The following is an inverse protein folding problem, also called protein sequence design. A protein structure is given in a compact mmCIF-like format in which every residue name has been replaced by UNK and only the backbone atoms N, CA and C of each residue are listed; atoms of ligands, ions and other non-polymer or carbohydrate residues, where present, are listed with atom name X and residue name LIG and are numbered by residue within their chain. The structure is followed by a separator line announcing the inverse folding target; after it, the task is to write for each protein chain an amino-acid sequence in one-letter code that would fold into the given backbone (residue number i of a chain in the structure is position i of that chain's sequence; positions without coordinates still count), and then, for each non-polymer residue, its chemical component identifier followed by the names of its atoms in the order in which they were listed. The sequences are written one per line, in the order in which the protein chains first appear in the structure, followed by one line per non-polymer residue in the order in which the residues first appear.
data_IF_803038894215
#
_entry.id   IF_803038894215
#
_cell.length_a   1.000
_cell.length_b   1.000
_cell.length_c   1.000
_cell.angle_alpha   90.00
_cell.angle_beta   90.00
_cell.angle_gamma   90.00
#
_symmetry.space_group_name_H-M   'P 1'
#
loop_
_entity.id
_entity.type
_entity.pdbx_description
1 polymer ?
#
# COMPACT_ATOMS: atom_id res chain seq x y z
N UNK A 1 23.73 -1.62 23.33
CA UNK A 1 23.68 -1.89 22.34
C UNK A 1 22.48 -2.87 21.92
N UNK A 2 21.82 -3.87 22.69
CA UNK A 2 20.98 -4.35 22.45
C UNK A 2 19.54 -3.61 22.72
N UNK A 3 19.72 -2.50 24.00
CA UNK A 3 18.55 -1.62 23.51
C UNK A 3 18.44 -0.47 22.41
N UNK A 4 19.21 -0.71 21.21
CA UNK A 4 19.19 0.04 20.43
C UNK A 4 18.59 -1.18 19.40
N UNK A 5 18.90 -2.21 19.48
CA UNK A 5 18.12 -3.46 18.19
C UNK A 5 16.29 -3.14 18.98
N UNK A 6 16.17 -3.38 19.94
CA UNK A 6 15.09 -3.15 20.61
C UNK A 6 14.21 -1.93 19.93
N UNK A 7 14.73 -0.62 20.40
CA UNK A 7 14.33 0.48 19.29
C UNK A 7 13.79 0.16 18.21
N UNK A 8 14.56 -0.16 17.26
CA UNK A 8 14.73 -0.74 15.68
C UNK A 8 13.36 -1.63 15.34
N UNK A 9 13.48 -2.79 16.37
CA UNK A 9 12.20 -3.37 15.81
C UNK A 9 11.01 -2.49 16.39
N UNK A 10 10.68 -1.54 17.74
CA UNK A 10 10.08 -1.03 17.55
C UNK A 10 9.33 0.23 16.97
N UNK A 11 10.23 0.42 16.10
CA UNK A 11 10.00 1.09 15.19
C UNK A 11 9.65 0.77 13.61
N UNK A 12 10.44 -0.28 13.52
CA UNK A 12 9.63 -1.71 12.61
C UNK A 12 8.23 -1.85 13.12
N UNK A 13 7.56 -2.19 14.00
CA UNK A 13 6.05 -2.64 14.49
C UNK A 13 5.87 -1.41 14.06
N UNK A 14 5.81 0.18 14.52
CA UNK A 14 5.41 1.26 14.06
C UNK A 14 5.03 1.35 12.70
N UNK A 15 5.76 1.21 11.49
CA UNK A 15 6.08 1.03 10.38
C UNK A 15 5.10 0.13 10.04
N UNK A 16 4.85 -1.22 10.42
CA UNK A 16 4.54 -2.46 10.48
C UNK A 16 2.58 -2.03 10.67
N UNK A 17 1.95 -1.96 11.67
CA UNK A 17 1.15 -1.02 12.47
C UNK A 17 0.53 -0.02 11.10
N UNK A 18 0.91 0.94 10.56
CA UNK A 18 0.76 1.77 9.99
C UNK A 18 0.05 1.00 8.71
N UNK A 19 1.33 -0.03 8.06
CA UNK A 19 1.16 -0.58 6.62
C UNK A 19 -0.36 -1.56 7.01
N UNK A 20 -0.38 -2.02 8.41
CA UNK A 20 -1.38 -2.99 8.56
C UNK A 20 -3.01 -2.62 8.51
N UNK A 21 -3.09 -1.35 9.08
CA UNK A 21 -4.18 0.04 9.37
C UNK A 21 -4.62 0.06 7.58
N UNK A 22 -3.41 0.49 6.90
CA UNK A 22 -3.79 1.25 5.61
C UNK A 22 -3.91 -0.20 4.80
N UNK A 23 -3.95 -1.06 5.06
CA UNK A 23 -3.67 -2.28 4.06
C UNK A 23 -5.86 -2.53 4.43
N UNK A 24 -5.83 -2.72 6.12
CA UNK A 24 -7.32 -3.14 6.14
C UNK A 24 -8.00 -2.40 5.70
N UNK A 25 -7.66 -0.81 5.41
CA UNK A 25 -8.81 -0.14 4.82
C UNK A 25 -8.68 -0.23 3.06
N UNK A 26 -7.43 0.16 2.90
CA UNK A 26 -7.41 0.57 1.25
C UNK A 26 -8.09 -0.93 0.20
N UNK A 27 -7.80 -2.27 1.07
CA UNK A 27 -7.89 -3.28 0.19
C UNK A 27 -9.34 -3.27 -0.55
N UNK A 28 -10.25 -2.95 0.35
CA UNK A 28 -11.95 -3.09 0.24
C UNK A 28 -12.12 -2.00 -0.39
N UNK A 29 -11.62 -1.30 0.20
CA UNK A 29 -12.16 0.06 -1.00
C UNK A 29 -11.49 0.43 -2.71
N UNK A 30 -10.41 -0.27 -2.53
CA UNK A 30 -9.44 -0.56 -3.66
C UNK A 30 -10.48 -1.57 -4.76
N UNK A 31 -11.09 -2.37 -3.47
CA UNK A 31 -11.70 -3.19 -4.90
C UNK A 31 -13.50 -2.75 -5.29
N UNK A 32 -13.68 -2.49 -4.49
CA UNK A 32 -14.91 -1.15 -4.68
C UNK A 32 -14.40 -0.46 -5.90
N UNK A 33 -13.53 0.46 -5.72
CA UNK A 33 -13.17 1.39 -6.54
C UNK A 33 -12.82 0.78 -8.37
N UNK A 34 -12.50 -0.35 -8.04
CA UNK A 34 -12.02 -1.01 -9.22
C UNK A 34 -12.68 -1.73 -9.80
N UNK A 35 -14.08 -1.92 -9.35
CA UNK A 35 -15.13 -2.89 -9.69
C UNK A 35 -16.36 -1.29 -10.42
N UNK A 36 -16.22 -0.21 -9.57
CA UNK A 36 -17.22 0.59 -10.38
C UNK A 36 -16.22 1.41 -11.44
N UNK A 37 -14.81 1.09 -12.10
CA UNK A 37 -14.13 2.15 -12.97
C UNK A 37 -14.55 0.82 -14.02
N UNK A 38 -15.09 -0.69 -13.78
CA UNK A 38 -15.74 -1.27 -15.33
C UNK A 38 -17.18 -1.29 -15.71
N UNK A 39 -17.56 -0.25 -14.72
CA UNK A 39 -19.39 -0.08 -14.96
C UNK A 39 -19.57 0.70 -16.23
N UNK A 40 -20.20 1.12 -16.61
CA UNK A 40 -21.06 1.60 -18.05
C UNK A 40 -20.76 3.29 -18.20
N UNK A 41 -21.22 3.34 -16.57
CA UNK A 41 -21.60 4.76 -16.47
C UNK A 41 -20.35 5.67 -16.84
N UNK A 42 -20.09 6.74 -18.03
CA UNK A 42 -19.00 7.51 -18.27
C UNK A 42 -18.17 8.41 -17.05
N UNK A 43 -19.62 8.65 -16.39
CA UNK A 43 -19.13 9.81 -15.35
C UNK A 43 -18.26 9.36 -13.87
N UNK A 44 -19.00 8.27 -13.43
CA UNK A 44 -18.18 7.37 -12.51
C UNK A 44 -17.33 6.74 -13.11
N UNK A 45 -16.67 6.00 -14.23
CA UNK A 45 -15.48 5.98 -15.03
C UNK A 45 -14.43 7.34 -14.73
N UNK A 46 -14.76 8.62 -15.26
CA UNK A 46 -14.20 9.65 -15.65
C UNK A 46 -13.72 10.30 -13.50
N UNK A 47 -14.63 9.95 -13.37
CA UNK A 47 -14.43 10.75 -11.59
C UNK A 47 -13.18 9.90 -11.26
N UNK A 48 -13.16 8.55 -11.13
CA UNK A 48 -12.06 7.71 -10.73
C UNK A 48 -11.23 7.37 -11.33
N UNK A 49 -11.42 7.74 -12.90
CA UNK A 49 -10.23 7.81 -13.36
C UNK A 49 -8.99 9.08 -13.41
N UNK A 50 -9.58 10.09 -13.08
CA UNK A 50 -9.01 11.70 -12.66
C UNK A 50 -8.16 10.96 -10.93
N UNK A 51 -9.07 10.54 -9.88
CA UNK A 51 -8.87 10.66 -8.90
C UNK A 51 -7.27 9.60 -8.85
N UNK A 52 -7.29 8.52 -9.73
CA UNK A 52 -6.52 7.63 -9.80
C UNK A 52 -4.97 8.19 -10.59
N UNK A 53 -5.36 8.63 -11.16
CA UNK A 53 -4.20 9.59 -12.08
C UNK A 53 -3.66 10.17 -11.20
N UNK A 54 -4.32 11.57 -10.84
CA UNK A 54 -3.83 12.31 -9.65
C UNK A 54 -3.09 11.84 -8.54
N UNK A 55 -3.55 10.60 -7.90
CA UNK A 55 -2.91 10.07 -6.89
C UNK A 55 -1.75 9.52 -6.85
N UNK A 56 -1.73 9.48 -8.65
CA UNK A 56 -0.05 8.05 -9.06
C UNK A 56 0.85 9.37 -9.80
N UNK A 57 0.13 10.69 -10.34
CA UNK A 57 1.13 11.54 -10.62
C UNK A 57 1.66 12.00 -9.47
N UNK A 58 1.12 12.47 -8.20
CA UNK A 58 1.90 13.17 -7.36
C UNK A 58 3.04 12.71 -6.48
N UNK A 59 3.76 12.77 -6.00
CA UNK A 59 4.56 12.33 -5.41
C UNK A 59 3.99 12.04 -3.88
N UNK A 60 4.13 10.95 -3.42
CA UNK A 60 3.65 10.64 -1.89
C UNK A 60 4.16 11.23 -0.71
N UNK A 61 5.40 11.56 -0.71
CA UNK A 61 5.99 12.78 0.19
C UNK A 61 5.25 13.92 0.38
N UNK A 62 5.06 14.18 -0.95
CA UNK A 62 4.39 15.85 -1.35
C UNK A 62 2.75 15.80 -0.58
N UNK A 63 2.56 14.74 -1.16
CA UNK A 63 1.21 13.93 -0.54
C UNK A 63 0.67 14.56 0.85
N UNK A 64 2.25 13.64 1.37
CA UNK A 64 2.12 13.27 2.89
C UNK A 64 2.55 15.07 3.73
N UNK A 65 3.02 15.78 3.30
CA UNK A 65 2.94 17.13 3.56
C UNK A 65 1.67 17.68 3.55
N UNK A 66 0.88 17.54 2.46
CA UNK A 66 0.10 18.36 2.19
C UNK A 66 -1.37 17.92 3.27
N UNK A 67 -1.52 16.31 3.10
CA UNK A 67 -2.10 16.05 4.49
C UNK A 67 -2.06 16.62 5.74
N UNK A 68 -0.67 16.41 6.48
CA UNK A 68 -0.22 16.66 7.64
C UNK A 68 0.03 18.31 8.02
N UNK A 69 0.24 18.74 7.46
CA UNK A 69 0.77 20.34 7.63
C UNK A 69 -1.16 20.76 7.21
N UNK A 70 -1.31 21.05 5.76
CA UNK A 70 -2.58 21.56 5.38
C UNK A 70 -3.62 21.28 5.81
N UNK A 71 -3.70 20.50 6.96
CA UNK A 71 -5.16 19.76 7.74
C UNK A 71 -4.78 21.23 8.66
N UNK A 72 -3.74 21.02 9.83
CA UNK A 72 -3.73 21.91 10.63
C UNK A 72 -3.93 23.12 10.31
N UNK A 73 -3.17 23.77 9.21
CA UNK A 73 -3.34 24.98 8.37
C UNK A 73 -4.92 25.39 7.78
N UNK A 74 -5.16 24.91 6.55
CA UNK A 74 -6.55 24.59 6.31
C UNK A 74 -8.02 24.68 7.10
N UNK A 75 -8.14 23.54 7.82
CA UNK A 75 -9.02 23.22 8.73
C UNK A 75 -8.91 23.50 10.24
N UNK A 76 -7.95 23.69 10.53
CA UNK A 76 -7.46 23.70 12.14
C UNK A 76 -7.53 22.60 12.68
N UNK A 77 -7.24 21.32 12.14
CA UNK A 77 -7.35 19.78 12.58
C UNK A 77 -5.77 19.36 13.23
N UNK A 78 -6.17 19.20 14.38
CA UNK A 78 -4.94 18.48 14.85
C UNK A 78 -4.42 17.23 14.53
N UNK A 79 -4.13 16.74 13.49
CA UNK A 79 -3.93 15.63 13.00
C UNK A 79 -2.79 14.81 13.54
N UNK A 80 -2.09 13.80 14.00
CA UNK A 80 -1.32 13.08 14.13
C UNK A 80 -0.29 12.91 13.38
N UNK A 81 1.07 12.33 13.49
CA UNK A 81 1.70 11.88 12.00
C UNK A 81 1.30 10.86 11.66
N UNK A 82 0.74 9.76 12.35
CA UNK A 82 0.82 8.28 12.30
C UNK A 82 -1.27 8.31 11.18
N UNK A 83 -2.07 9.15 11.89
CA UNK A 83 -3.25 9.19 11.15
C UNK A 83 -3.26 9.96 10.08
N UNK A 84 -2.57 10.77 10.10
CA UNK A 84 -1.90 11.73 8.60
C UNK A 84 -0.99 10.41 7.55
N UNK A 85 -0.21 9.69 8.01
CA UNK A 85 0.14 8.64 7.47
C UNK A 85 -0.99 7.86 6.58
N UNK A 86 -1.54 7.58 7.79
CA UNK A 86 -3.01 6.63 7.08
C UNK A 86 -3.61 7.07 6.47
N UNK A 87 -4.10 7.84 6.64
CA UNK A 87 -5.23 8.71 5.32
C UNK A 87 -4.36 8.64 4.10
N UNK A 88 -3.02 9.14 3.97
CA UNK A 88 -1.89 9.07 2.83
C UNK A 88 -2.20 7.48 2.31
N UNK A 89 -1.23 6.83 2.83
CA UNK A 89 -1.83 5.50 2.53
C UNK A 89 -2.65 4.63 2.16
N UNK A 90 -4.32 4.97 2.79
CA UNK A 90 -5.41 4.77 2.65
C UNK A 90 -5.28 5.01 0.78
N UNK A 91 -5.27 6.49 0.75
CA UNK A 91 -5.35 6.96 -0.46
C UNK A 91 -5.28 6.25 -1.94
N UNK A 92 -3.70 5.99 -1.60
CA UNK A 92 -2.74 5.33 -2.54
C UNK A 92 -3.01 4.23 -2.86
N UNK A 93 -3.01 3.29 -1.69
CA UNK A 93 -3.60 1.65 -1.88
C UNK A 93 -4.47 1.90 -2.22
N UNK A 94 -5.95 2.60 -2.03
CA UNK A 94 -7.03 2.54 -2.63
C UNK A 94 -6.98 2.57 -4.57
N UNK A 95 -5.99 3.71 -4.82
CA UNK A 95 -5.99 4.01 -6.31
C UNK A 95 -5.38 2.95 -6.83
N UNK A 96 -3.89 2.36 -6.26
CA UNK A 96 -3.24 1.54 -6.73
C UNK A 96 -4.45 -0.35 -6.67
N UNK A 97 -4.36 -0.32 -5.66
CA UNK A 97 -5.67 -1.62 -5.62
C UNK A 97 -6.82 -1.08 -6.60
N UNK A 98 -7.09 -0.10 -7.04
CA UNK A 98 -8.78 0.32 -7.96
C UNK A 98 -8.21 -0.13 -8.84
N UNK A 99 -6.93 0.24 -9.59
CA UNK A 99 -6.12 -0.28 -11.08
C UNK A 99 -5.78 -1.31 -11.10
N UNK A 100 -5.54 -2.18 -9.75
CA UNK A 100 -4.95 -3.77 -9.90
C UNK A 100 -6.73 -4.37 -10.62
N UNK A 101 -7.40 -4.48 -9.48
CA UNK A 101 -8.90 -4.70 -9.99
C UNK A 101 -9.47 -4.41 -10.89
N UNK A 102 -9.47 -3.41 -11.35
CA UNK A 102 -9.95 -3.03 -13.19
C UNK A 102 -8.91 -3.74 -14.43
N UNK A 103 -7.49 -3.60 -13.94
CA UNK A 103 -6.87 -4.43 -14.69
C UNK A 103 -7.09 -5.83 -14.99
N UNK A 104 -7.53 -6.61 -13.78
CA UNK A 104 -7.84 -7.89 -13.72
C UNK A 104 -9.22 -8.23 -14.19
N UNK A 105 -10.23 -7.59 -13.61
CA UNK A 105 -11.17 -7.59 -14.69
C UNK A 105 -11.49 -7.58 -15.82
N UNK A 106 -10.92 -6.40 -16.30
CA UNK A 106 -10.89 -6.42 -18.03
C UNK A 106 -10.09 -7.28 -18.93
N UNK A 107 -9.11 -8.37 -18.13
CA UNK A 107 -8.38 -9.26 -18.40
C UNK A 107 -9.26 -10.60 -18.77
N UNK A 108 -9.99 -10.49 -18.03
CA UNK A 108 -10.77 -11.50 -18.73
C UNK A 108 -11.25 -11.74 -20.10
N UNK A 109 -11.11 -12.78 -20.76
CA UNK A 109 -11.60 -13.02 -21.97
C UNK A 109 -13.08 -13.17 -22.13
N UNK A 110 -13.45 -12.33 -23.63
CA UNK A 110 -14.48 -12.36 -24.01
C UNK A 110 -15.37 -13.35 -24.14
N UNK A 111 -14.61 -13.99 -24.25
CA UNK A 111 -14.98 -15.77 -25.06
C UNK A 111 -15.82 -16.74 -23.21
N UNK A 112 -15.15 -16.17 -22.15
CA UNK A 112 -15.76 -16.84 -20.43
C UNK A 112 -16.95 -16.50 -20.64
N UNK A 113 -17.49 -14.72 -21.01
CA UNK A 113 -19.04 -14.78 -20.82
C UNK A 113 -19.54 -14.63 -21.64
N UNK A 114 -19.55 -15.17 -22.82
CA UNK A 114 -19.91 -16.14 -24.39
C UNK A 114 -20.29 -17.34 -23.51
N UNK A 115 -19.04 -18.10 -23.47
CA UNK A 115 -19.07 -19.56 -22.93
C UNK A 115 -20.51 -19.71 -22.13
N UNK A 116 -20.54 -18.67 -20.40
CA UNK A 116 -21.25 -18.80 -19.76
C UNK A 116 -22.71 -18.54 -20.07
N UNK A 117 -22.80 -17.72 -21.17
CA UNK A 117 -24.00 -17.53 -21.60
C UNK A 117 -24.69 -18.70 -22.54
N UNK A 118 -23.81 -18.90 -23.05
CA UNK A 118 -24.14 -20.24 -24.38
C UNK A 118 -24.59 -21.51 -23.38
N UNK A 119 -24.41 -21.67 -22.11
CA UNK A 119 -24.32 -22.52 -21.28
C UNK A 119 -25.76 -22.46 -20.41
N UNK A 120 -26.32 -21.61 -20.44
CA UNK A 120 -27.66 -20.99 -19.68
C UNK A 120 -26.82 -20.39 -18.35
N UNK A 121 -25.92 -19.95 -18.54
CA UNK A 121 -26.06 -18.77 -17.04
C UNK A 121 -26.38 -17.96 -16.86
N UNK A 122 -26.80 -17.24 -15.96
CA UNK A 122 -27.38 -15.76 -15.79
C UNK A 122 -25.82 -15.30 -15.43
N UNK A 123 -26.29 -13.50 -15.45
CA UNK A 123 -24.91 -12.66 -15.33
C UNK A 123 -24.57 -12.78 -13.87
N UNK A 124 -25.19 -12.93 -13.26
CA UNK A 124 -25.04 -13.18 -11.68
C UNK A 124 -23.48 -14.34 -11.12
N UNK A 125 -24.72 -15.68 -12.39
CA UNK A 125 -23.54 -16.98 -11.92
C UNK A 125 -22.66 -16.96 -13.19
N UNK A 126 -22.49 -16.03 -13.89
CA UNK A 126 -21.69 -16.20 -14.09
C UNK A 126 -20.33 -15.28 -13.84
N UNK A 127 -20.69 -14.30 -13.00
CA UNK A 127 -19.81 -13.39 -12.34
C UNK A 127 -19.60 -14.15 -11.24
N UNK A 128 -20.27 -14.95 -10.34
CA UNK A 128 -20.07 -15.29 -9.08
C UNK A 128 -18.97 -16.78 -9.53
N UNK A 129 -19.45 -17.65 -10.40
CA UNK A 129 -18.72 -18.84 -10.33
C UNK A 129 -17.49 -18.62 -11.43
N UNK A 130 -17.95 -17.91 -12.74
CA UNK A 130 -16.65 -17.77 -13.48
C UNK A 130 -15.65 -16.52 -13.40
N UNK A 131 -16.16 -15.42 -13.39
CA UNK A 131 -15.04 -14.54 -13.31
C UNK A 131 -14.76 -13.81 -12.16
N UNK A 132 -15.52 -13.86 -11.20
CA UNK A 132 -15.05 -13.68 -9.70
C UNK A 132 -13.93 -14.60 -9.32
N UNK A 133 -14.05 -15.73 -9.62
CA UNK A 133 -12.70 -16.55 -9.23
C UNK A 133 -11.83 -16.40 -9.82
N UNK A 134 -11.48 -16.25 -11.25
CA UNK A 134 -10.38 -16.03 -11.86
C UNK A 134 -10.27 -14.56 -11.99
N UNK A 135 -10.61 -13.39 -11.50
CA UNK A 135 -10.21 -12.39 -11.33
C UNK A 135 -9.57 -12.15 -9.91
N UNK A 136 -10.27 -12.61 -8.86
CA UNK A 136 -9.37 -13.15 -7.24
C UNK A 136 -7.60 -13.88 -7.40
N UNK A 137 -7.96 -15.13 -8.30
CA UNK A 137 -6.73 -15.61 -8.43
C UNK A 137 -5.89 -14.67 -9.05
N UNK A 138 -6.03 -13.97 -9.64
CA UNK A 138 -5.28 -13.24 -10.77
C UNK A 138 -4.61 -11.78 -9.64
N UNK A 139 -5.47 -11.53 -8.53
CA UNK A 139 -5.29 -10.27 -7.99
C UNK A 139 -4.00 -10.66 -6.79
N UNK A 140 -4.52 -11.97 -6.30
CA UNK A 140 -3.92 -12.24 -5.25
C UNK A 140 -2.21 -11.85 -5.28
N UNK A 141 -1.44 -12.32 -5.92
CA UNK A 141 0.10 -12.33 -5.99
C UNK A 141 0.29 -10.67 -6.79
N UNK A 142 -0.52 -9.69 -7.34
CA UNK A 142 -0.86 -8.84 -7.43
C UNK A 142 -0.58 -7.83 -5.73
N UNK A 143 -2.00 -8.07 -5.41
CA UNK A 143 -1.86 -7.44 -3.99
C UNK A 143 -1.21 -7.68 -2.90
N UNK A 144 -0.26 -9.05 -3.14
CA UNK A 144 0.69 -8.93 -1.97
C UNK A 144 1.65 -8.08 -2.11
N UNK A 145 2.20 -8.20 -3.47
CA UNK A 145 3.06 -7.21 -4.53
C UNK A 145 3.04 -5.57 -3.75
N UNK A 146 1.58 -5.23 -3.81
CA UNK A 146 1.32 -3.90 -3.38
C UNK A 146 1.46 -4.02 -2.00
N UNK A 147 0.99 -4.80 -0.93
CA UNK A 147 1.33 -4.72 0.27
C UNK A 147 2.87 -4.60 0.72
N UNK A 148 4.02 -5.02 0.26
CA UNK A 148 5.08 -5.17 0.46
C UNK A 148 5.85 -3.80 -0.04
N UNK A 149 5.58 -2.94 -1.28
CA UNK A 149 5.96 -2.14 -1.26
C UNK A 149 5.17 -1.03 -0.53
N UNK A 150 3.64 -1.33 0.18
CA UNK A 150 3.28 -0.20 0.74
C UNK A 150 4.26 -0.33 2.46
N UNK A 151 4.29 -1.33 2.43
CA UNK A 151 5.62 -1.42 3.78
C UNK A 151 7.00 -1.10 3.69
N UNK A 152 7.39 -0.81 2.79
CA UNK A 152 8.75 -0.08 2.25
C UNK A 152 8.58 1.14 2.11
N UNK A 153 7.32 1.79 1.61
CA UNK A 153 7.50 2.88 1.42
C UNK A 153 7.06 3.86 2.83
N UNK A 154 6.21 3.10 3.93
CA UNK A 154 6.31 4.29 5.06
C UNK A 154 7.75 4.73 5.77
N UNK A 155 8.57 4.05 4.98
CA UNK A 155 9.75 4.98 5.44
C UNK A 155 9.29 6.37 5.27
N UNK A 156 9.10 6.93 4.26
CA UNK A 156 8.50 8.25 4.22
C UNK A 156 7.90 8.94 5.37
N UNK A 157 7.28 8.06 6.04
CA UNK A 157 6.73 9.04 7.47
C UNK A 157 7.21 9.47 8.55
N UNK A 158 9.28 9.44 8.16
CA UNK A 158 9.93 10.55 9.23
C UNK A 158 9.95 11.62 8.81
N UNK A 159 9.83 11.51 8.04
CA UNK A 159 9.80 13.50 6.82
C UNK A 159 8.71 14.27 7.88
N UNK A 160 7.64 13.34 8.34
CA UNK A 160 6.61 14.46 9.25
C UNK A 160 6.81 14.00 10.52
N UNK A 161 8.04 13.54 11.30
CA UNK A 161 8.31 13.41 12.66
C UNK A 161 7.82 12.07 12.95
N UNK A 162 6.99 11.19 12.50
CA UNK A 162 6.97 9.80 12.57
C UNK A 162 7.90 8.82 13.09
N UNK A 163 8.10 8.50 14.14
CA UNK A 163 9.27 7.40 14.89
C UNK A 163 9.06 5.57 14.94
N UNK A 164 9.08 5.72 13.22
CA UNK A 164 9.22 4.40 12.82
C UNK A 164 10.93 4.22 12.72
N UNK A 165 11.07 2.65 12.30
CA UNK A 165 12.48 1.69 12.05
C UNK A 165 13.28 2.68 11.05
N UNK A 166 13.27 3.53 10.74
CA UNK A 166 14.20 4.68 10.09
C UNK A 166 14.51 5.87 10.83
N UNK A 167 13.39 6.78 11.20
CA UNK A 167 14.01 7.45 12.18
C UNK A 167 14.82 7.42 13.10
N UNK A 168 13.99 5.69 14.03
CA UNK A 168 15.10 5.50 15.17
C UNK A 168 16.49 5.05 14.78
N UNK A 169 16.68 4.99 13.56
CA UNK A 169 18.42 4.50 13.19
C UNK A 169 18.67 6.26 12.99
N UNK A 170 18.29 6.82 12.14
CA UNK A 170 18.85 8.07 12.36
C UNK A 170 19.12 8.55 13.78
N UNK A 171 18.32 8.48 14.79
CA UNK A 171 18.26 9.04 16.38
C UNK A 171 19.73 7.87 16.76
N UNK A 172 20.09 6.54 16.04
CA UNK A 172 21.26 6.38 16.92
C UNK A 172 22.20 6.70 15.98
N UNK A 173 22.31 6.93 14.76
CA UNK A 173 23.54 7.35 14.27
C UNK A 173 23.89 8.84 14.58
N UNK A 174 22.64 9.84 14.85
CA UNK A 174 23.48 11.08 15.18
C UNK A 174 23.96 10.89 17.03
N UNK A 175 23.32 9.97 17.82
CA UNK A 175 23.66 9.93 19.16
C UNK A 175 25.45 9.35 19.50
N UNK A 176 25.61 8.80 18.50
CA UNK A 176 26.99 8.06 18.35
C UNK A 176 27.39 8.67 17.28
N UNK A 177 27.59 9.33 16.98
CA UNK A 177 28.05 10.87 15.74
C UNK A 177 29.86 10.92 16.65
N UNK A 178 29.88 11.12 17.93
CA UNK A 178 31.31 11.35 18.30
C UNK A 178 32.05 10.03 18.61
N UNK A 179 31.43 8.93 19.19
CA UNK A 179 32.27 7.83 19.41
C UNK A 179 32.51 6.62 18.27
N UNK A 180 31.64 7.03 17.17
CA UNK A 180 31.36 6.00 16.23
C UNK A 180 31.14 6.44 14.83
N UNK A 181 31.98 7.23 14.28
CA UNK A 181 31.44 8.07 13.32
C UNK A 181 31.29 7.50 11.81
N UNK A 182 31.70 6.15 11.86
CA UNK A 182 31.33 5.02 10.63
C UNK A 182 30.18 4.22 10.72
N UNK A 183 29.41 5.10 12.14
CA UNK A 183 28.32 3.88 12.39
C UNK A 183 27.15 3.59 11.67
N UNK A 184 26.76 4.70 10.75
CA UNK A 184 25.70 4.88 9.40
C UNK A 184 25.93 3.72 9.12
N UNK A 185 26.79 3.52 8.60
CA UNK A 185 26.89 2.51 7.31
C UNK A 185 25.89 1.01 7.79
N UNK A 186 26.95 0.78 9.04
CA UNK A 186 26.74 -0.35 9.98
C UNK A 186 24.88 -0.23 10.79
N UNK A 187 24.25 0.74 10.87
CA UNK A 187 22.96 1.16 11.18
C UNK A 187 22.13 0.66 9.91
N UNK A 188 22.47 1.43 8.87
CA UNK A 188 21.51 1.09 7.88
C UNK A 188 21.47 0.02 7.48
N UNK A 189 22.48 -0.83 7.13
CA UNK A 189 22.83 -2.47 7.04
C UNK A 189 21.61 -2.84 7.55
N UNK A 190 21.51 -2.82 9.04
CA UNK A 190 20.92 -3.56 9.77
C UNK A 190 19.12 -3.18 9.28
N UNK A 191 18.98 -2.19 9.45
CA UNK A 191 17.23 -1.46 8.69
C UNK A 191 17.49 -2.21 7.70
N UNK A 192 18.23 -2.24 6.53
CA UNK A 192 18.06 -2.97 5.49
C UNK A 192 17.66 -4.45 5.42
N UNK A 193 18.33 -5.29 6.52
CA UNK A 193 18.87 -6.84 6.73
C UNK A 193 16.97 -6.79 7.56
N UNK A 194 16.48 -6.08 8.71
CA UNK A 194 14.77 -6.07 8.70
C UNK A 194 14.04 -6.14 7.95
N UNK A 195 14.19 -4.76 6.96
CA UNK A 195 13.17 -4.53 6.10
C UNK A 195 13.05 -5.72 5.10
N UNK A 196 14.44 -6.44 4.51
CA UNK A 196 13.88 -7.68 3.69
C UNK A 196 13.62 -8.86 4.50
N UNK A 197 13.88 -9.31 6.10
CA UNK A 197 12.98 -10.26 6.71
C UNK A 197 11.57 -10.23 6.86
N UNK A 198 11.01 -8.92 6.66
CA UNK A 198 10.22 -7.93 7.39
C UNK A 198 8.99 -8.80 5.85
N UNK A 199 9.95 -8.17 4.25
CA UNK A 199 9.00 -8.01 3.28
C UNK A 199 9.56 -9.47 2.69
N UNK A 200 10.18 -10.22 2.47
CA UNK A 200 11.05 -11.23 2.02
C UNK A 200 10.31 -12.63 1.99
N UNK A 201 9.38 -13.00 3.10
CA UNK A 201 8.31 -13.81 3.25
C UNK A 201 7.22 -13.55 2.39
N UNK A 202 6.57 -12.21 2.88
CA UNK A 202 5.55 -12.10 1.93
C UNK A 202 5.61 -12.10 0.49
N UNK A 203 6.89 -11.69 -0.30
CA UNK A 203 7.08 -11.85 -1.85
C UNK A 203 7.31 -13.04 -1.77
N UNK A 204 7.96 -14.05 -1.22
CA UNK A 204 8.03 -15.17 -1.64
C UNK A 204 6.33 -15.52 -1.40
N UNK A 205 5.56 -15.70 -0.79
CA UNK A 205 4.15 -15.77 -0.37
C UNK A 205 3.44 -15.85 -2.11
N UNK A 206 3.90 -14.34 -2.58
CA UNK A 206 3.62 -13.68 -3.40
C UNK A 206 3.87 -14.72 -5.09
N UNK A 207 5.15 -15.25 -5.20
CA UNK A 207 5.75 -16.02 -5.87
C UNK A 207 4.81 -17.49 -5.84
N UNK A 208 4.74 -17.83 -4.89
CA UNK A 208 4.66 -18.90 -4.91
C UNK A 208 2.76 -19.22 -5.71
N UNK A 209 2.17 -18.25 -5.49
CA UNK A 209 0.77 -17.76 -5.71
C UNK A 209 0.45 -18.00 -7.13
N UNK A 210 1.74 -17.27 -7.57
CA UNK A 210 1.46 -17.07 -9.21
C UNK A 210 2.05 -18.05 -10.21
N UNK A 211 2.16 -19.25 -9.39
CA UNK A 211 2.31 -20.29 -9.78
C UNK A 211 0.96 -21.64 -10.08
#
# INVERSE_FOLDING_TARGET
KGTNMLRLLQGLWVAMKISIVSILISMPLGILVGALMTVKNKVVKAFFRVYLEFIRIMPQLVLLFIVYFGSTRALGWNLSGEVASVIVFVLWGTAEMGDLVRGALISIPKHQYESSEALGLSKIQTYLYIIIPQTVRRLIPLSINLITRMIKTTSLVLMIGVVEMLKVAQQIIEANRMSSPNAAFGVFLVVFVLYFFACWPISLLASYLEK
#
